data_IF_119388597640
#
_entry.id   IF_119388597640
#
_cell.length_a   1.000
_cell.length_b   1.000
_cell.length_c   1.000
_cell.angle_alpha   90.00
_cell.angle_beta   90.00
_cell.angle_gamma   90.00
#
_symmetry.space_group_name_H-M   'P 1'
#
loop_
_entity.id
_entity.type
_entity.pdbx_description
1 polymer ?
#
# COMPACT_ATOMS: atom_id res chain seq x y z
N UNK A 1 -41.79 22.41 34.68
CA UNK A 1 -40.81 22.93 34.31
C UNK A 1 -39.51 21.97 33.89
N UNK A 2 -39.73 20.95 33.27
CA UNK A 2 -39.02 19.75 33.21
C UNK A 2 -38.15 20.39 32.13
N UNK A 3 -36.34 20.12 32.57
CA UNK A 3 -35.31 20.14 31.91
C UNK A 3 -34.83 19.04 30.98
N UNK A 4 -34.85 18.45 30.01
CA UNK A 4 -34.53 17.30 28.78
C UNK A 4 -32.86 17.70 28.48
N UNK A 5 -32.57 16.96 29.84
CA UNK A 5 -30.71 16.45 29.23
C UNK A 5 -30.97 15.87 28.10
N UNK A 6 -30.12 16.57 26.95
CA UNK A 6 -30.48 15.69 25.51
C UNK A 6 -28.94 15.28 25.96
N UNK A 7 -28.78 14.30 25.83
CA UNK A 7 -27.50 13.45 25.38
C UNK A 7 -26.74 13.28 23.89
N UNK A 8 -26.01 14.32 23.92
CA UNK A 8 -25.99 14.48 22.58
C UNK A 8 -24.99 13.56 21.78
N UNK A 9 -25.79 12.45 21.00
CA UNK A 9 -25.76 11.39 19.91
C UNK A 9 -24.91 11.82 19.30
N UNK A 10 -23.33 11.25 19.34
CA UNK A 10 -22.47 11.74 18.48
C UNK A 10 -22.40 10.81 17.44
N UNK A 11 -23.29 11.01 16.40
CA UNK A 11 -23.19 9.79 15.23
C UNK A 11 -21.73 9.21 15.09
N UNK A 12 -22.23 8.18 14.69
CA UNK A 12 -20.81 6.71 14.32
C UNK A 12 -20.50 7.62 12.98
N UNK A 13 -20.97 8.39 12.17
CA UNK A 13 -20.70 9.36 10.95
C UNK A 13 -19.51 10.11 11.53
N UNK A 14 -19.63 11.42 12.53
CA UNK A 14 -18.72 12.11 12.60
C UNK A 14 -17.93 11.45 13.35
N UNK A 15 -18.00 10.19 14.28
CA UNK A 15 -16.54 9.69 14.48
C UNK A 15 -15.89 8.76 13.58
N UNK A 16 -16.64 8.80 12.63
CA UNK A 16 -15.58 7.63 11.63
C UNK A 16 -15.35 8.85 10.63
N UNK A 17 -15.95 10.23 10.32
CA UNK A 17 -15.56 11.45 9.63
C UNK A 17 -13.91 11.82 10.77
N UNK A 18 -14.20 11.83 11.90
CA UNK A 18 -12.99 12.37 12.44
C UNK A 18 -11.73 11.61 12.97
N UNK A 19 -11.88 10.27 12.25
CA UNK A 19 -11.18 8.81 12.60
C UNK A 19 -10.54 9.10 10.79
N UNK A 20 -11.33 9.70 10.12
CA UNK A 20 -11.32 9.93 8.51
C UNK A 20 -10.13 10.90 8.67
N UNK A 21 -10.51 11.75 8.98
CA UNK A 21 -9.66 13.23 9.07
C UNK A 21 -8.36 12.72 9.84
N UNK A 22 -8.56 12.36 10.68
CA UNK A 22 -7.15 11.55 11.53
C UNK A 22 -6.78 10.72 10.72
N UNK A 23 -7.28 9.97 9.66
CA UNK A 23 -6.04 9.11 8.91
C UNK A 23 -5.63 9.72 7.73
N UNK A 24 -6.61 10.64 7.08
CA UNK A 24 -5.83 12.08 6.46
C UNK A 24 -4.38 12.51 6.72
N UNK A 25 -4.85 13.02 7.82
CA UNK A 25 -3.37 13.14 8.67
C UNK A 25 -2.34 12.76 8.84
N UNK A 26 -2.65 11.05 9.17
CA UNK A 26 -2.00 10.34 9.41
C UNK A 26 -1.74 9.46 8.29
N UNK A 27 -1.97 9.60 7.10
CA UNK A 27 -1.34 9.25 6.21
C UNK A 27 -0.10 10.67 6.24
N UNK A 28 0.98 10.01 6.62
CA UNK A 28 2.01 11.02 6.42
C UNK A 28 1.98 11.67 5.24
N UNK A 29 2.16 12.87 4.28
CA UNK A 29 2.70 12.83 3.07
C UNK A 29 4.30 11.86 3.09
N UNK A 30 4.00 11.00 2.52
CA UNK A 30 5.19 9.56 2.45
C UNK A 30 6.75 10.63 2.58
N UNK A 31 7.09 10.59 3.68
CA UNK A 31 8.65 11.59 2.99
C UNK A 31 9.57 10.80 2.44
N UNK A 32 9.14 10.49 1.26
CA UNK A 32 9.89 9.92 0.34
C UNK A 32 10.32 11.01 0.03
N UNK A 33 10.76 11.86 0.43
CA UNK A 33 11.19 13.39 0.04
C UNK A 33 12.66 13.08 -0.46
N UNK A 34 12.99 12.01 -0.18
CA UNK A 34 14.77 12.04 -0.97
C UNK A 34 14.88 10.84 -2.23
N UNK A 35 13.49 10.71 -2.34
CA UNK A 35 13.65 9.77 -4.19
C UNK A 35 14.47 8.47 -3.65
N UNK A 36 13.91 7.67 -2.60
CA UNK A 36 14.60 6.61 -2.43
C UNK A 36 13.25 5.92 -2.95
N UNK A 37 12.04 6.04 -3.34
CA UNK A 37 11.02 5.65 -3.96
C UNK A 37 11.55 3.51 -4.31
N UNK A 38 12.48 3.84 -5.44
CA UNK A 38 12.44 2.62 -6.11
C UNK A 38 12.92 1.36 -5.26
N UNK A 39 13.81 1.58 -4.29
CA UNK A 39 14.13 0.82 -3.28
C UNK A 39 12.57 0.45 -2.25
N UNK A 40 12.34 1.20 -1.90
CA UNK A 40 10.93 1.16 -0.95
C UNK A 40 9.90 0.03 -2.05
N UNK A 41 9.74 0.35 -3.43
CA UNK A 41 8.74 -0.23 -4.01
C UNK A 41 9.71 -1.19 -5.07
N UNK A 42 10.64 -1.81 -4.98
CA UNK A 42 11.42 -2.75 -4.63
C UNK A 42 10.98 -3.37 -3.70
N UNK A 43 11.64 -3.51 -2.45
CA UNK A 43 11.22 -4.54 -1.07
C UNK A 43 9.93 -4.66 -0.72
N UNK A 44 8.90 -3.48 -1.61
CA UNK A 44 7.02 -3.54 -1.41
C UNK A 44 6.77 -5.25 -1.97
N UNK A 45 7.60 -4.99 -3.33
CA UNK A 45 6.76 -5.52 -4.81
C UNK A 45 7.52 -7.22 -5.03
N UNK A 46 8.98 -7.68 -4.04
CA UNK A 46 9.44 -8.44 -3.70
C UNK A 46 8.88 -9.15 -2.25
N UNK A 47 8.35 -8.87 -1.39
CA UNK A 47 7.43 -9.31 -0.12
C UNK A 47 6.22 -9.62 -0.50
N UNK A 48 5.66 -8.42 -1.03
CA UNK A 48 3.87 -8.32 -1.50
C UNK A 48 3.48 -7.83 -2.55
N UNK A 49 3.88 -8.73 -3.66
CA UNK A 49 3.57 -8.49 -5.57
C UNK A 49 2.16 -8.62 -5.62
N UNK A 50 1.54 -7.54 -6.50
CA UNK A 50 0.36 -7.31 -6.93
C UNK A 50 -0.42 -6.44 -6.13
N UNK A 51 0.04 -6.09 -4.82
CA UNK A 51 0.07 -6.02 -3.24
C UNK A 51 -0.40 -3.77 -4.05
N UNK A 52 -1.54 -3.14 -3.15
CA UNK A 52 -1.60 -1.90 -3.38
C UNK A 52 -1.99 -0.84 -2.00
N UNK A 53 -1.71 0.22 -1.99
CA UNK A 53 -1.87 1.10 -0.58
C UNK A 53 -3.47 1.06 -0.49
N UNK A 54 -4.18 0.77 -1.64
CA UNK A 54 -5.48 1.21 -2.49
C UNK A 54 -6.60 0.26 -1.85
N UNK A 55 -5.69 -0.78 -1.72
CA UNK A 55 -6.45 -2.19 -1.68
C UNK A 55 -7.14 -2.02 -0.04
N UNK A 56 -8.41 -2.42 0.01
CA UNK A 56 -9.13 -2.36 1.64
C UNK A 56 -9.73 -4.07 1.70
N UNK A 57 -9.78 -4.86 1.06
CA UNK A 57 -10.38 -6.19 1.02
C UNK A 57 -10.58 -7.00 0.23
N UNK A 58 -10.47 -8.28 0.33
CA UNK A 58 -9.82 -9.48 -0.30
C UNK A 58 -11.09 -9.63 -1.58
N UNK A 59 -12.06 -9.28 -1.04
CA UNK A 59 -13.85 -10.13 -1.62
C UNK A 59 -13.09 -8.92 -3.22
N UNK A 60 -12.65 -8.18 -3.28
CA UNK A 60 -12.43 -6.78 -4.49
C UNK A 60 -12.19 -7.97 -5.80
N UNK A 61 -10.69 -8.70 -5.39
CA UNK A 61 -10.42 -9.89 -6.20
C UNK A 61 -11.45 -10.83 -7.13
N UNK A 62 -12.78 -10.66 -6.87
CA UNK A 62 -14.03 -11.32 -6.92
C UNK A 62 -14.90 -10.32 -7.69
N UNK A 63 -15.64 -9.23 -6.94
CA UNK A 63 -16.26 -8.19 -7.39
C UNK A 63 -15.87 -7.67 -8.77
N UNK A 64 -14.86 -6.88 -8.94
CA UNK A 64 -13.93 -6.89 -9.98
C UNK A 64 -14.22 -7.46 -11.37
N UNK A 65 -13.67 -8.64 -11.77
CA UNK A 65 -14.47 -9.90 -12.66
C UNK A 65 -15.72 -9.86 -12.63
N UNK A 66 -16.55 -10.16 -11.41
CA UNK A 66 -18.12 -10.11 -11.84
C UNK A 66 -18.89 -8.57 -12.15
N UNK A 67 -18.33 -7.70 -12.07
CA UNK A 67 -18.30 -6.18 -12.84
C UNK A 67 -18.02 -6.31 -14.46
N UNK A 68 -17.50 -6.88 -14.45
CA UNK A 68 -17.03 -7.30 -16.04
C UNK A 68 -17.98 -7.97 -16.81
N UNK A 69 -18.02 -9.43 -16.01
CA UNK A 69 -18.64 -10.51 -16.53
C UNK A 69 -20.29 -10.50 -16.44
N UNK A 70 -20.61 -9.47 -15.40
CA UNK A 70 -21.89 -8.94 -15.86
C UNK A 70 -22.65 -8.27 -16.86
N UNK A 71 -21.70 -7.63 -17.76
CA UNK A 71 -21.99 -7.00 -18.89
C UNK A 71 -21.67 -7.73 -20.05
N UNK A 72 -22.59 -9.03 -19.86
CA UNK A 72 -22.96 -10.31 -21.06
C UNK A 72 -23.48 -10.00 -22.33
N UNK A 73 -24.35 -8.47 -22.00
CA UNK A 73 -25.47 -8.28 -23.05
C UNK A 73 -24.55 -7.39 -24.43
N UNK A 74 -23.15 -7.00 -23.81
CA UNK A 74 -22.21 -5.90 -24.38
C UNK A 74 -21.71 -5.95 -25.87
N UNK A 75 -21.90 -5.38 -27.09
CA UNK A 75 -21.48 -5.48 -28.81
C UNK A 75 -20.46 -5.41 -29.02
N UNK A 76 -19.57 -4.10 -27.98
CA UNK A 76 -18.65 -3.65 -28.35
C UNK A 76 -17.51 -3.52 -26.54
N UNK A 77 -16.68 -3.39 -27.08
CA UNK A 77 -15.24 -3.15 -25.44
C UNK A 77 -15.85 -2.01 -24.80
N UNK A 78 -16.32 -0.74 -25.58
CA UNK A 78 -16.83 0.59 -24.69
C UNK A 78 -18.25 0.60 -24.02
N UNK A 79 -19.03 -0.28 -24.88
CA UNK A 79 -19.81 -0.53 -23.80
C UNK A 79 -19.82 -1.53 -22.89
N UNK A 80 -19.14 -2.42 -22.84
CA UNK A 80 -18.72 -3.49 -22.21
C UNK A 80 -17.97 -3.14 -20.64
N UNK A 81 -16.78 -1.99 -21.22
CA UNK A 81 -16.14 -1.23 -20.07
C UNK A 81 -17.32 -0.24 -19.20
N UNK A 82 -18.47 0.65 -19.93
CA UNK A 82 -19.29 1.37 -19.57
C UNK A 82 -20.39 0.85 -18.60
N UNK A 83 -20.29 -0.42 -18.56
CA UNK A 83 -21.68 -1.45 -18.11
C UNK A 83 -20.73 -1.86 -16.94
N UNK A 84 -19.71 -2.35 -16.94
CA UNK A 84 -18.49 -2.53 -15.57
C UNK A 84 -18.55 -1.99 -14.81
N UNK A 85 -18.11 -0.31 -15.20
CA UNK A 85 -18.36 0.91 -14.36
C UNK A 85 -19.58 1.28 -13.28
N UNK A 86 -20.46 0.91 -14.45
CA UNK A 86 -22.03 1.23 -13.87
C UNK A 86 -21.96 0.55 -12.99
N UNK A 87 -21.82 -1.01 -12.65
CA UNK A 87 -22.05 -2.33 -12.44
C UNK A 87 -20.90 -2.11 -10.70
N UNK A 88 -19.72 -1.23 -10.92
CA UNK A 88 -18.94 -0.95 -9.78
C UNK A 88 -19.55 0.41 -9.44
N UNK A 89 -20.22 1.36 -9.41
CA UNK A 89 -21.00 2.52 -9.15
C UNK A 89 -21.98 2.12 -8.36
N UNK A 90 -22.84 0.74 -8.51
CA UNK A 90 -23.79 0.08 -7.86
C UNK A 90 -23.43 -0.76 -6.60
N UNK A 91 -21.67 -1.35 -6.76
CA UNK A 91 -21.18 -1.72 -5.76
C UNK A 91 -21.23 -1.02 -4.50
N UNK A 92 -20.46 -0.11 -4.71
CA UNK A 92 -19.97 1.33 -3.96
C UNK A 92 -21.38 1.81 -3.09
N UNK A 93 -22.43 2.16 -4.04
CA UNK A 93 -24.05 2.58 -3.26
C UNK A 93 -24.21 1.92 -2.72
N UNK A 94 -24.13 0.24 -2.65
CA UNK A 94 -24.98 -0.76 -1.84
C UNK A 94 -23.90 -1.48 -0.67
N UNK A 95 -22.71 -0.90 -0.46
CA UNK A 95 -22.11 -0.99 0.22
C UNK A 95 -22.23 -0.03 1.41
N UNK A 96 -22.49 1.51 0.81
CA UNK A 96 -23.09 2.61 1.87
C UNK A 96 -24.32 2.35 2.06
N UNK A 97 -25.01 1.94 1.77
CA UNK A 97 -26.78 1.41 1.99
C UNK A 97 -26.76 0.00 3.09
N UNK A 98 -25.48 -0.86 3.13
CA UNK A 98 -25.55 -1.81 4.17
C UNK A 98 -24.21 -1.67 5.56
N UNK A 99 -23.86 0.00 5.39
CA UNK A 99 -23.18 0.17 6.36
C UNK A 99 -21.32 -0.42 6.34
N UNK A 100 -21.06 -0.55 5.45
CA UNK A 100 -19.86 -1.36 5.20
C UNK A 100 -18.74 -0.81 5.83
N UNK A 101 -17.96 -1.23 7.19
CA UNK A 101 -17.26 -0.76 7.53
C UNK A 101 -15.68 0.12 6.74
N UNK A 102 -15.78 -0.64 5.92
CA UNK A 102 -14.37 -1.13 5.01
C UNK A 102 -14.30 -1.27 3.28
N UNK A 103 -14.38 -0.18 2.30
CA UNK A 103 -14.67 -0.20 1.30
C UNK A 103 -14.32 1.00 0.71
N UNK A 104 -13.68 0.93 -0.57
CA UNK A 104 -13.48 2.06 -1.69
C UNK A 104 -14.95 3.24 -1.90
N UNK A 105 -14.70 4.13 -1.67
CA UNK A 105 -15.86 5.02 -1.46
C UNK A 105 -16.54 5.12 -0.62
N UNK A 106 -16.12 4.55 0.80
CA UNK A 106 -16.62 5.35 2.02
C UNK A 106 -16.84 7.10 2.29
N UNK A 107 -16.11 7.77 1.83
CA UNK A 107 -16.38 9.33 1.93
C UNK A 107 -16.69 9.82 0.67
N UNK A 108 -16.44 9.45 -0.77
CA UNK A 108 -16.61 10.08 -1.84
C UNK A 108 -18.03 9.17 -2.82
N UNK A 109 -18.53 8.40 -2.00
CA UNK A 109 -19.74 7.43 -2.76
C UNK A 109 -19.48 7.23 -4.38
N UNK A 110 -20.87 6.92 -4.89
CA UNK A 110 -20.39 6.93 -6.23
C UNK A 110 -20.01 7.71 -7.13
N UNK A 111 -19.36 8.98 -6.93
CA UNK A 111 -18.59 10.15 -7.35
C UNK A 111 -17.17 9.76 -7.35
N UNK A 112 -16.63 8.43 -6.73
CA UNK A 112 -15.29 8.34 -6.79
C UNK A 112 -14.71 8.14 -7.84
N UNK A 113 -13.44 9.25 -8.01
CA UNK A 113 -12.72 9.59 -9.13
C UNK A 113 -11.40 8.35 -9.45
N UNK A 114 -11.69 7.33 -8.21
CA UNK A 114 -10.96 5.81 -8.60
C UNK A 114 -11.64 4.98 -8.44
N UNK A 115 -11.82 4.03 -9.03
CA UNK A 115 -12.98 3.05 -9.47
C UNK A 115 -12.55 1.85 -8.51
N UNK A 116 -13.07 0.84 -7.89
CA UNK A 116 -12.01 -0.28 -7.35
C UNK A 116 -11.29 -1.20 -8.61
N UNK A 117 -11.57 -1.01 -9.75
CA UNK A 117 -10.67 -1.59 -10.55
C UNK A 117 -9.79 -1.40 -11.15
N UNK A 118 -9.44 0.28 -10.97
CA UNK A 118 -8.05 0.50 -10.93
C UNK A 118 -7.27 0.00 -9.84
N UNK A 119 -7.74 0.03 -8.50
CA UNK A 119 -6.63 -0.46 -7.64
C UNK A 119 -6.21 -1.63 -7.79
N UNK A 120 -7.23 -2.24 -8.04
CA UNK A 120 -6.63 -3.54 -8.25
C UNK A 120 -6.09 -4.47 -9.13
N UNK A 121 -6.11 -3.88 -10.49
CA UNK A 121 -5.71 -4.03 -11.83
C UNK A 121 -4.57 -4.86 -11.58
N UNK A 122 -3.54 -4.36 -10.75
CA UNK A 122 -2.02 -4.69 -10.16
C UNK A 122 -1.94 -6.45 -9.54
N UNK A 123 -2.99 -6.48 -8.93
CA UNK A 123 -3.70 -8.21 -8.23
C UNK A 123 -4.00 -8.59 -9.05
N UNK A 124 -4.71 -8.43 -9.83
CA UNK A 124 -5.84 -9.10 -10.69
C UNK A 124 -5.35 -10.14 -11.97
N UNK A 125 -4.09 -8.89 -11.96
CA UNK A 125 -3.01 -9.34 -13.18
C UNK A 125 -1.40 -10.28 -12.70
N UNK A 126 -1.28 -10.01 -11.05
CA UNK A 126 -0.18 -10.56 -10.69
C UNK A 126 -0.76 -12.03 -10.57
N UNK A 127 -1.65 -12.13 -10.02
CA UNK A 127 -2.49 -13.30 -9.25
C UNK A 127 -3.19 -13.99 -10.45
N UNK A 128 -2.56 -13.93 -11.77
CA UNK A 128 -3.27 -14.46 -12.61
C UNK A 128 -4.76 -14.89 -12.97
N UNK A 129 -5.27 -13.84 -12.10
CA UNK A 129 -7.06 -13.53 -12.16
C UNK A 129 -7.68 -13.20 -13.43
N UNK A 130 -7.03 -12.17 -14.34
CA UNK A 130 -6.77 -11.74 -15.55
C UNK A 130 -5.60 -12.44 -16.60
N UNK A 131 -5.68 -12.48 -17.24
CA UNK A 131 -4.64 -12.79 -18.05
C UNK A 131 -3.17 -11.87 -18.30
N UNK A 132 -2.18 -12.22 -18.64
CA UNK A 132 -0.80 -11.25 -17.98
C UNK A 132 -1.22 -9.80 -19.33
N UNK A 133 -1.44 -10.22 -20.52
CA UNK A 133 -1.72 -9.02 -21.45
C UNK A 133 -2.73 -8.55 -21.75
N UNK A 134 -3.41 -8.67 -20.85
CA UNK A 134 -4.70 -7.73 -20.83
C UNK A 134 -4.85 -6.47 -20.07
N UNK A 135 -4.80 -5.21 -20.72
CA UNK A 135 -4.35 -3.93 -19.71
C UNK A 135 -6.21 -3.43 -19.21
N UNK A 136 -6.13 -3.26 -18.18
CA UNK A 136 -8.05 -2.59 -17.67
C UNK A 136 -8.20 -1.99 -18.57
N UNK A 137 -7.49 -0.83 -19.40
CA UNK A 137 -8.64 -0.09 -20.28
C UNK A 137 -8.68 -0.98 -21.92
N UNK A 138 -8.38 -2.23 -22.10
CA UNK A 138 -8.48 -2.67 -23.34
C UNK A 138 -9.36 -4.31 -22.77
N UNK A 139 -9.57 -4.62 -21.55
CA UNK A 139 -10.31 -5.99 -21.26
C UNK A 139 -12.05 -5.71 -22.18
N UNK A 140 -12.63 -4.89 -22.01
CA UNK A 140 -13.79 -4.94 -22.97
C UNK A 140 -13.25 -5.42 -24.59
N UNK A 141 -12.55 -5.20 -25.12
CA UNK A 141 -12.00 -5.69 -26.47
C UNK A 141 -11.95 -7.12 -26.53
N UNK A 142 -10.51 -7.73 -25.03
CA UNK A 142 -10.43 -8.56 -24.99
C UNK A 142 -11.76 -9.60 -25.03
N UNK A 143 -12.35 -9.33 -24.05
CA UNK A 143 -13.55 -10.17 -23.76
C UNK A 143 -14.33 -10.33 -24.89
N UNK A 144 -14.88 -9.15 -25.62
CA UNK A 144 -15.24 -9.20 -27.27
C UNK A 144 -14.71 -10.09 -27.86
N UNK A 145 -13.40 -10.53 -28.09
CA UNK A 145 -12.65 -11.22 -29.06
C UNK A 145 -12.89 -12.15 -28.65
N UNK A 146 -12.90 -12.43 -27.86
CA UNK A 146 -12.86 -14.18 -26.75
C UNK A 146 -14.35 -14.66 -27.20
N UNK A 147 -15.36 -13.81 -26.93
CA UNK A 147 -16.89 -14.09 -27.64
C UNK A 147 -16.73 -14.37 -29.16
N UNK A 148 -16.27 -13.57 -29.80
CA UNK A 148 -16.04 -14.00 -31.17
C UNK A 148 -15.77 -15.09 -31.46
N UNK A 149 -13.92 -15.13 -30.87
CA UNK A 149 -13.30 -16.57 -31.41
C UNK A 149 -14.00 -17.76 -30.77
N UNK A 150 -14.49 -18.04 -29.37
CA UNK A 150 -15.45 -18.99 -29.15
C UNK A 150 -16.81 -19.42 -29.99
N UNK A 151 -17.39 -18.49 -30.80
CA UNK A 151 -18.57 -18.91 -31.91
C UNK A 151 -17.89 -19.28 -33.25
N UNK A 152 -16.99 -18.73 -33.48
CA UNK A 152 -15.90 -19.26 -34.21
C UNK A 152 -15.37 -20.91 -34.35
N UNK A 153 -15.15 -21.23 -33.23
CA UNK A 153 -14.81 -22.51 -33.10
C UNK A 153 -13.28 -22.29 -33.13
N UNK A 154 -12.45 -21.04 -32.45
CA UNK A 154 -11.09 -20.85 -32.63
C UNK A 154 -10.72 -20.68 -31.00
N UNK A 155 -9.66 -21.70 -31.00
CA UNK A 155 -8.96 -21.48 -29.27
C UNK A 155 -8.93 -20.36 -29.02
N UNK A 156 -8.99 -20.04 -28.18
CA UNK A 156 -8.69 -18.36 -27.37
C UNK A 156 -8.24 -18.71 -25.79
N UNK A 157 -7.43 -18.08 -25.57
CA UNK A 157 -7.27 -18.25 -24.21
C UNK A 157 -8.38 -17.19 -23.30
N UNK A 158 -8.77 -17.71 -22.01
CA UNK A 158 -9.50 -16.93 -21.36
C UNK A 158 -8.90 -15.73 -20.82
N UNK A 159 -9.60 -14.67 -20.71
CA UNK A 159 -9.58 -13.43 -20.69
C UNK A 159 -9.54 -13.11 -18.94
N UNK A 160 -10.43 -14.07 -18.42
CA UNK A 160 -10.11 -14.72 -16.93
C UNK A 160 -10.15 -15.83 -16.86
N UNK A 161 -9.45 -15.91 -15.03
CA UNK A 161 -9.11 -17.20 -15.09
C UNK A 161 -10.36 -18.78 -14.76
N UNK A 162 -10.31 -19.47 -15.70
CA UNK A 162 -11.57 -20.22 -15.81
C UNK A 162 -12.14 -20.61 -14.23
N UNK A 163 -11.17 -20.95 -13.80
CA UNK A 163 -11.71 -21.20 -12.42
C UNK A 163 -12.32 -20.25 -11.15
N UNK A 164 -12.34 -18.88 -11.99
CA UNK A 164 -12.99 -17.90 -11.32
C UNK A 164 -14.43 -18.46 -10.40
N UNK A 165 -14.67 -18.15 -8.95
CA UNK A 165 -16.03 -18.79 -8.26
C UNK A 165 -17.12 -17.65 -9.11
N UNK A 166 -18.28 -18.32 -9.50
CA UNK A 166 -19.16 -17.65 -9.97
C UNK A 166 -19.75 -16.60 -9.26
N UNK A 167 -20.34 -15.65 -9.83
CA UNK A 167 -20.93 -14.47 -9.17
C UNK A 167 -22.22 -15.13 -8.73
N UNK A 168 -23.15 -14.25 -7.40
CA UNK A 168 -23.94 -14.66 -7.26
C UNK A 168 -25.23 -14.33 -7.85
N UNK A 169 -26.01 -15.16 -7.83
CA UNK A 169 -27.42 -14.66 -8.98
C UNK A 169 -27.95 -13.89 -8.57
N UNK A 170 -28.01 -12.29 -9.57
CA UNK A 170 -29.20 -11.39 -9.69
C UNK A 170 -27.81 -9.98 -9.35
N UNK A 171 -26.15 -10.18 -9.28
CA UNK A 171 -25.19 -9.74 -9.05
C UNK A 171 -25.15 -8.78 -9.91
N UNK A 172 -24.94 -7.15 -10.27
CA UNK A 172 -24.87 -6.77 -8.58
C UNK A 172 -25.89 -6.69 -7.80
N UNK A 173 -27.25 -6.51 -7.77
CA UNK A 173 -28.50 -6.56 -7.88
C UNK A 173 -28.58 -7.34 -6.27
N UNK A 174 -28.02 -8.02 -6.16
CA UNK A 174 -28.51 -9.53 -5.00
C UNK A 174 -28.66 -8.48 -3.59
N UNK A 175 -29.13 -9.19 -2.50
CA UNK A 175 -29.08 -8.78 -1.31
C UNK A 175 -27.70 -9.16 -0.29
N UNK A 176 -27.04 -10.51 -1.06
CA UNK A 176 -25.58 -10.58 -0.81
C UNK A 176 -24.69 -10.07 -1.15
N UNK A 177 -24.33 -8.37 -1.05
CA UNK A 177 -23.07 -7.54 -1.33
C UNK A 177 -22.14 -7.22 0.33
N UNK A 178 -22.01 -8.32 1.40
CA UNK A 178 -21.09 -8.09 2.06
C UNK A 178 -19.57 -8.00 1.36
N UNK A 179 -18.61 -7.71 1.89
CA UNK A 179 -16.93 -7.56 1.39
C UNK A 179 -16.54 -9.01 2.17
N UNK A 180 -17.04 -9.70 3.03
CA UNK A 180 -16.93 -10.51 3.73
C UNK A 180 -16.63 -12.05 2.78
N UNK A 181 -15.48 -12.71 2.30
CA UNK A 181 -15.42 -14.30 1.76
C UNK A 181 -16.16 -14.97 2.03
N UNK A 182 -16.22 -15.92 1.27
CA UNK A 182 -16.98 -17.23 1.89
C UNK A 182 -15.90 -18.26 1.53
N UNK A 183 -16.12 -19.60 2.06
CA UNK A 183 -14.81 -20.45 2.11
C UNK A 183 -14.32 -20.65 0.45
N UNK A 184 -15.42 -20.96 -0.45
CA UNK A 184 -15.00 -21.25 -1.63
C UNK A 184 -14.08 -20.01 -2.70
N UNK A 185 -14.22 -18.95 -2.23
CA UNK A 185 -14.00 -17.87 -2.43
C UNK A 185 -12.58 -17.40 -1.74
N UNK A 186 -12.46 -17.74 -0.49
CA UNK A 186 -11.21 -17.33 0.18
C UNK A 186 -9.99 -18.40 -0.39
N UNK A 187 -10.38 -19.92 -0.46
CA UNK A 187 -9.44 -21.05 -0.67
C UNK A 187 -9.17 -20.47 -2.36
N UNK A 188 -10.27 -20.55 -3.41
CA UNK A 188 -9.59 -19.94 -4.78
C UNK A 188 -8.46 -18.46 -4.36
N UNK A 189 -8.89 -17.50 -3.77
CA UNK A 189 -7.63 -16.73 -4.03
C UNK A 189 -6.61 -17.03 -3.16
N UNK A 190 -6.55 -17.78 -2.19
CA UNK A 190 -5.38 -18.36 -1.65
C UNK A 190 -4.31 -19.76 -2.54
N UNK A 191 -5.13 -20.04 -3.21
CA UNK A 191 -4.84 -21.02 -4.10
C UNK A 191 -3.81 -20.03 -5.19
N UNK A 192 -4.55 -19.32 -5.80
CA UNK A 192 -4.65 -18.16 -6.88
C UNK A 192 -2.72 -17.82 -6.30
N UNK A 193 -2.84 -16.94 -5.00
CA UNK A 193 -1.03 -16.54 -4.95
C UNK A 193 -0.24 -17.23 -4.81
N UNK A 194 -0.52 -18.93 -4.05
CA UNK A 194 0.30 -19.86 -4.11
C UNK A 194 1.13 -20.33 -5.56
N UNK A 195 -0.14 -20.06 -6.15
CA UNK A 195 0.30 -20.77 -7.59
C UNK A 195 1.63 -19.67 -8.53
N UNK A 196 0.92 -17.64 -8.18
CA UNK A 196 1.48 -17.59 -8.52
C UNK A 196 2.65 -16.69 -8.17
N UNK A 197 2.77 -16.51 -6.55
CA UNK A 197 4.08 -15.78 -6.11
C UNK A 197 4.70 -16.07 -5.33
N UNK A 198 4.90 -17.64 -5.54
CA UNK A 198 5.72 -18.52 -4.63
C UNK A 198 7.12 -18.13 -4.10
N UNK A 199 7.60 -18.39 -3.01
CA UNK A 199 8.78 -18.13 -2.15
C UNK A 199 8.59 -16.67 -1.72
N UNK A 200 7.80 -15.74 -1.97
CA UNK A 200 7.06 -14.50 -2.07
C UNK A 200 6.45 -14.46 0.08
N UNK A 201 6.64 -13.42 0.75
CA UNK A 201 6.19 -13.33 1.82
C UNK A 201 4.62 -13.59 1.94
N UNK A 202 4.23 -12.82 0.57
CA UNK A 202 2.43 -12.95 0.86
C UNK A 202 2.22 -14.93 0.67
N UNK A 203 3.18 -15.05 0.03
CA UNK A 203 2.80 -16.80 -0.67
C UNK A 203 2.61 -17.67 0.84
N UNK A 204 3.72 -16.58 1.48
CA UNK A 204 4.07 -17.79 3.21
C UNK A 204 3.22 -17.35 3.77
N UNK A 205 2.23 -16.04 4.09
CA UNK A 205 1.00 -15.98 5.03
C UNK A 205 -0.10 -16.87 4.82
N UNK A 206 -0.44 -17.09 3.40
CA UNK A 206 -1.79 -17.84 2.75
C UNK A 206 -0.77 -19.28 3.11
N UNK A 207 0.28 -19.67 3.06
CA UNK A 207 0.31 -21.32 2.75
C UNK A 207 -0.19 -22.40 3.77
N UNK A 208 -0.16 -21.90 4.99
CA UNK A 208 -0.83 -22.62 6.04
C UNK A 208 -1.72 -21.80 6.89
N UNK A 209 -2.81 -22.25 7.77
CA UNK A 209 -3.05 -21.47 9.16
C UNK A 209 -1.79 -20.97 9.95
N UNK A 210 -1.20 -19.59 9.42
CA UNK A 210 -1.09 -18.63 9.84
C UNK A 210 -1.60 -18.43 11.43
N UNK A 211 -0.84 -17.43 12.74
CA UNK A 211 -1.35 -16.72 13.03
C UNK A 211 -1.04 -15.08 12.99
N UNK A 212 -1.86 -15.03 11.95
CA UNK A 212 -1.33 -13.47 12.11
C UNK A 212 -2.45 -12.59 12.84
N UNK A 213 -1.78 -11.42 13.29
CA UNK A 213 -2.53 -10.57 14.44
C UNK A 213 -2.70 -9.53 13.43
N UNK A 214 -4.11 -9.36 14.24
CA UNK A 214 -5.11 -8.21 13.45
C UNK A 214 -4.24 -6.95 13.77
N UNK A 215 -3.53 -6.67 15.07
CA UNK A 215 -3.04 -5.37 15.44
C UNK A 215 -1.44 -5.23 15.68
N UNK A 216 -0.60 -6.02 14.71
CA UNK A 216 0.57 -6.24 14.43
C UNK A 216 0.76 -4.85 13.05
N UNK A 217 1.67 -4.07 13.89
CA UNK A 217 2.37 -2.48 12.88
C UNK A 217 2.94 -3.09 11.98
N UNK A 218 3.93 -4.16 11.87
CA UNK A 218 5.23 -3.96 11.09
C UNK A 218 5.20 -5.69 10.55
N UNK A 219 5.18 -6.12 9.30
CA UNK A 219 5.61 -7.42 9.31
C UNK A 219 6.42 -7.90 10.10
N UNK A 220 7.64 -7.95 10.69
CA UNK A 220 8.64 -8.08 10.92
C UNK A 220 8.21 -8.09 12.55
N UNK A 221 6.91 -7.82 13.21
CA UNK A 221 6.25 -7.71 14.53
C UNK A 221 5.10 -8.85 14.65
N UNK A 222 4.75 -9.27 13.28
CA UNK A 222 3.93 -10.45 13.42
C UNK A 222 4.73 -12.13 13.03
N UNK A 223 4.32 -13.11 14.05
CA UNK A 223 4.59 -14.04 14.11
C UNK A 223 4.73 -14.81 12.88
N UNK A 224 3.65 -14.63 12.21
CA UNK A 224 3.29 -15.85 10.84
C UNK A 224 4.70 -14.90 10.10
N UNK A 225 4.73 -13.72 9.58
CA UNK A 225 6.21 -12.97 8.88
C UNK A 225 7.43 -13.16 9.42
N UNK A 226 7.52 -13.70 10.08
CA UNK A 226 8.73 -13.91 10.94
C UNK A 226 9.05 -15.25 10.67
N UNK A 227 7.96 -15.99 10.85
CA UNK A 227 8.23 -17.92 10.31
C UNK A 227 8.56 -18.32 8.98
N UNK A 228 8.80 -16.95 8.37
CA UNK A 228 9.34 -17.32 6.76
C UNK A 228 10.51 -17.48 6.66
N UNK A 229 10.75 -18.30 5.52
CA UNK A 229 12.64 -19.35 5.15
C UNK A 229 12.82 -18.77 4.05
N UNK A 230 13.88 -18.77 3.44
CA UNK A 230 14.58 -18.17 2.32
C UNK A 230 14.61 -17.02 1.77
N UNK A 231 14.10 -16.67 0.37
CA UNK A 231 14.02 -15.20 -0.25
C UNK A 231 12.89 -14.05 0.67
N UNK A 232 12.24 -15.36 1.30
CA UNK A 232 11.07 -14.13 1.79
C UNK A 232 11.42 -13.79 3.23
N UNK A 233 12.27 -14.49 3.85
CA UNK A 233 12.95 -13.92 4.89
C UNK A 233 14.06 -12.88 4.93
N UNK A 234 14.42 -13.11 3.80
CA UNK A 234 16.10 -12.61 3.98
C UNK A 234 15.59 -11.03 3.31
N UNK A 235 14.17 -11.35 2.59
CA UNK A 235 13.66 -9.78 1.94
C UNK A 235 12.88 -8.98 3.46
N UNK A 236 12.09 -9.51 4.27
CA UNK A 236 11.62 -9.00 5.77
C UNK A 236 12.71 -8.76 6.31
N UNK A 237 14.25 -9.36 6.44
CA UNK A 237 15.47 -8.81 7.29
C UNK A 237 15.84 -7.17 6.49
N UNK A 238 15.98 -7.42 5.38
CA UNK A 238 16.54 -6.12 4.59
C UNK A 238 14.93 -4.85 4.74
N UNK A 239 14.21 -5.52 4.54
CA UNK A 239 12.78 -4.13 4.91
C UNK A 239 13.04 -3.26 6.18
N UNK A 240 13.19 -4.44 7.83
CA UNK A 240 13.11 -4.09 8.52
C UNK A 240 13.99 -2.81 8.82
N UNK A 241 15.54 -3.46 8.35
CA UNK A 241 16.90 -2.54 8.48
C UNK A 241 16.53 -1.17 7.28
N UNK A 242 16.35 -1.28 6.38
CA UNK A 242 15.70 -0.57 5.52
C UNK A 242 14.78 0.39 6.18
N UNK A 243 13.66 0.47 6.98
CA UNK A 243 12.67 0.62 7.90
C UNK A 243 13.18 1.90 8.75
N UNK A 244 14.71 1.00 9.41
CA UNK A 244 15.05 1.58 10.84
C UNK A 244 16.17 2.93 9.57
N UNK A 245 16.47 2.73 8.52
CA UNK A 245 17.63 3.62 7.86
C UNK A 245 16.41 4.81 7.71
N UNK A 246 15.09 4.43 6.81
CA UNK A 246 14.37 5.69 6.53
C UNK A 246 13.73 6.49 7.46
N UNK A 247 13.52 5.57 8.95
CA UNK A 247 13.33 6.96 9.86
C UNK A 247 14.09 7.80 10.50
N UNK A 248 15.46 7.26 10.27
CA UNK A 248 16.75 8.15 10.45
C UNK A 248 16.93 8.94 9.80
N UNK A 249 16.60 8.92 8.35
CA UNK A 249 16.88 10.22 6.75
C UNK A 249 15.24 10.92 7.36
N UNK A 250 14.34 10.66 7.86
CA UNK A 250 13.18 11.19 8.22
C UNK A 250 13.06 12.24 9.48
N UNK A 251 13.89 11.47 10.20
CA UNK A 251 14.81 12.56 11.54
C UNK A 251 15.40 13.91 10.86
N UNK A 252 16.28 13.18 10.45
CA UNK A 252 17.56 14.28 9.52
C UNK A 252 16.57 15.05 8.96
N UNK A 253 16.00 15.07 8.07
CA UNK A 253 14.68 15.72 6.89
C UNK A 253 14.33 16.32 7.56
N UNK A 254 13.10 15.84 8.83
CA UNK A 254 12.45 16.84 9.55
C UNK A 254 13.15 17.97 10.39
N UNK A 255 14.38 17.40 10.59
CA UNK A 255 15.27 18.68 11.54
C UNK A 255 15.66 19.96 10.84
N UNK A 256 16.34 19.31 9.31
CA UNK A 256 16.93 20.15 8.43
C UNK A 256 15.70 21.27 8.14
N UNK A 257 14.70 20.72 7.79
CA UNK A 257 13.59 21.50 7.22
C UNK A 257 12.89 22.64 8.12
N UNK A 258 12.66 22.42 9.50
CA UNK A 258 12.71 23.19 10.67
C UNK A 258 13.55 24.06 10.47
N UNK A 259 15.12 23.56 10.73
CA UNK A 259 15.77 24.53 10.68
C UNK A 259 15.81 25.81 9.95
N UNK A 260 15.61 24.93 8.88
CA UNK A 260 15.92 26.56 7.56
C UNK A 260 14.11 27.30 7.39
N UNK A 261 13.32 26.50 8.15
CA UNK A 261 11.93 27.33 8.67
C UNK A 261 12.25 28.40 9.15
N UNK A 262 13.08 28.12 10.45
CA UNK A 262 12.96 28.82 11.56
C UNK A 262 13.93 30.05 11.27
N UNK A 263 15.42 29.61 10.50
CA UNK A 263 16.51 30.49 9.57
C UNK A 263 15.70 31.72 9.22
N UNK A 264 14.38 31.35 7.85
CA UNK A 264 14.16 32.36 6.71
C UNK A 264 12.87 33.03 7.60
N UNK A 265 12.17 32.61 8.42
CA UNK A 265 11.00 33.03 9.16
C UNK A 265 11.35 33.92 10.50
N UNK A 266 11.76 33.30 11.17
CA UNK A 266 12.12 33.25 12.60
C UNK A 266 11.06 32.42 13.70
N UNK A 267 9.82 32.20 13.09
CA UNK A 267 8.86 30.90 13.50
C UNK A 267 9.24 30.19 14.50
N UNK A 268 9.12 29.68 15.63
CA UNK A 268 9.33 28.83 16.64
C UNK A 268 8.31 27.65 15.69
N UNK A 269 9.21 26.80 16.23
CA UNK A 269 8.97 25.20 15.48
C UNK A 269 8.02 24.49 16.68
N UNK A 270 7.03 24.26 15.68
CA UNK A 270 5.50 23.78 16.27
C UNK A 270 6.30 21.94 16.50
N UNK A 271 6.62 21.64 17.31
CA UNK A 271 7.44 20.59 17.59
C UNK A 271 9.03 20.05 17.88
N UNK A 272 9.55 19.43 18.37
CA UNK A 272 10.54 19.04 18.64
C UNK A 272 11.47 18.27 17.85
N UNK A 273 11.81 18.45 16.73
CA UNK A 273 12.45 17.76 15.90
C UNK A 273 14.17 16.99 16.37
N UNK A 274 14.81 17.87 17.22
CA UNK A 274 15.92 17.49 17.97
C UNK A 274 15.55 15.95 18.88
N UNK A 275 14.70 15.92 19.79
CA UNK A 275 13.92 14.76 20.10
C UNK A 275 13.86 13.58 19.17
N UNK A 276 13.29 13.99 17.91
CA UNK A 276 13.17 12.91 17.10
C UNK A 276 14.42 11.95 16.52
N UNK A 277 15.28 13.11 16.47
CA UNK A 277 16.65 13.10 16.53
C UNK A 277 17.45 11.91 17.55
N UNK A 278 17.17 12.65 18.56
CA UNK A 278 17.39 11.48 19.95
C UNK A 278 16.63 10.49 20.24
N UNK A 279 15.36 10.48 19.73
CA UNK A 279 14.53 9.14 19.94
C UNK A 279 15.25 8.29 18.55
N UNK A 280 15.57 8.52 17.79
CA UNK A 280 15.89 7.07 16.56
C UNK A 280 17.65 7.33 17.30
N UNK A 281 18.32 7.78 17.98
CA UNK A 281 19.47 7.73 17.96
C UNK A 281 19.67 6.73 18.89
N UNK A 282 18.85 7.28 20.32
CA UNK A 282 18.54 5.83 21.25
C UNK A 282 17.84 4.81 21.44
N UNK A 283 17.54 4.52 20.03
CA UNK A 283 17.15 3.14 19.82
C UNK A 283 17.80 2.38 19.37
N UNK A 284 18.66 1.48 20.14
CA UNK A 284 19.43 0.59 20.01
C UNK A 284 19.11 -0.59 19.07
N UNK A 285 17.56 -0.65 18.80
CA UNK A 285 17.25 -1.99 17.86
C UNK A 285 17.29 -1.06 16.45
N UNK A 286 17.30 0.04 16.17
CA UNK A 286 17.82 0.60 15.09
C UNK A 286 19.41 0.71 14.82
N UNK A 287 19.86 1.00 15.63
CA UNK A 287 21.75 1.26 15.50
C UNK A 287 21.83 -0.62 15.32
N UNK A 288 21.12 -1.45 15.87
CA UNK A 288 21.50 -2.76 15.80
C UNK A 288 21.49 -3.07 14.21
N UNK A 289 19.85 -2.62 13.85
CA UNK A 289 19.65 -2.94 12.72
C UNK A 289 20.59 -2.35 11.59
N UNK A 290 21.27 -1.28 11.31
CA UNK A 290 22.11 -0.70 10.76
C UNK A 290 23.13 -1.17 10.64
N UNK A 291 23.61 -1.59 11.99
CA UNK A 291 25.17 -1.93 11.76
C UNK A 291 25.36 -3.29 10.88
N UNK A 292 23.97 -4.45 11.05
CA UNK A 292 24.30 -5.23 11.42
C UNK A 292 23.80 -5.38 9.71
N UNK A 293 22.93 -4.46 8.90
CA UNK A 293 22.98 -4.26 7.42
C UNK A 293 23.88 -4.87 6.24
N UNK A 294 24.29 -6.33 5.97
CA UNK A 294 24.58 -5.98 4.54
C UNK A 294 24.11 -5.08 3.57
N UNK A 295 24.41 -4.11 3.55
CA UNK A 295 23.69 -2.92 2.65
C UNK A 295 24.33 -3.56 0.85
N UNK A 296 25.19 -4.40 0.73
CA UNK A 296 26.18 -4.57 -0.19
C UNK A 296 25.50 -5.58 -1.14
N UNK A 297 24.80 -6.67 -0.13
CA UNK A 297 24.18 -7.58 -0.65
C UNK A 297 22.73 -7.31 -1.09
N UNK A 298 21.88 -6.39 0.07
CA UNK A 298 21.00 -5.98 -0.48
C UNK A 298 20.99 -4.79 -1.69
N UNK A 299 21.81 -4.29 -2.33
CA UNK A 299 22.06 -3.57 -2.97
C UNK A 299 21.87 -4.21 -4.30
N UNK A 300 22.99 -5.42 -4.67
CA UNK A 300 22.72 -6.77 -5.51
C UNK A 300 21.44 -7.13 -5.32
N UNK A 301 20.94 -7.97 -4.73
CA UNK A 301 19.55 -8.34 -4.66
C UNK A 301 18.49 -7.37 -4.81
N UNK A 302 18.18 -5.91 -5.00
CA UNK A 302 17.25 -5.00 -5.01
C UNK A 302 17.47 -4.83 -6.61
N UNK A 303 19.26 -4.74 -6.99
CA UNK A 303 19.47 -4.62 -8.35
C UNK A 303 18.92 -5.68 -9.61
N UNK A 304 18.79 -7.05 -9.11
CA UNK A 304 18.45 -8.14 -9.57
C UNK A 304 17.10 -8.16 -10.02
N UNK A 305 15.97 -7.50 -8.92
CA UNK A 305 14.73 -7.33 -8.85
C UNK A 305 14.57 -6.34 -9.87
N UNK A 306 14.58 -4.81 -9.52
CA UNK A 306 14.66 -3.95 -10.66
C UNK A 306 15.79 -3.31 -11.01
N UNK A 307 16.27 -3.57 -12.33
CA UNK A 307 17.37 -2.86 -12.80
C UNK A 307 17.88 -1.34 -12.91
N UNK A 308 16.44 -0.89 -13.07
CA UNK A 308 16.71 1.00 -13.40
C UNK A 308 16.61 1.72 -11.75
N UNK A 309 16.86 0.52 -11.13
CA UNK A 309 18.04 1.51 -9.85
C UNK A 309 18.75 2.22 -10.29
N UNK A 310 19.02 3.64 -9.99
CA UNK A 310 19.89 4.52 -10.35
C UNK A 310 21.06 4.37 -9.77
N UNK A 311 22.20 4.45 -10.43
CA UNK A 311 23.41 4.36 -9.61
C UNK A 311 23.54 5.52 -8.39
N UNK A 312 23.28 6.68 -8.83
CA UNK A 312 23.38 8.07 -7.72
C UNK A 312 22.54 7.57 -6.62
N UNK A 313 21.40 6.76 -6.47
CA UNK A 313 20.51 6.36 -5.21
C UNK A 313 21.23 5.06 -4.42
N UNK A 314 22.17 3.99 -5.14
CA UNK A 314 23.07 3.63 -4.50
C UNK A 314 24.12 4.09 -3.66
N UNK A 315 24.83 5.23 -4.40
CA UNK A 315 25.44 6.02 -3.74
C UNK A 315 25.26 6.96 -2.41
N UNK A 316 23.64 7.31 -3.04
CA UNK A 316 23.32 8.24 -1.62
C UNK A 316 22.86 6.66 -0.02
N UNK A 317 22.43 5.64 -0.55
CA UNK A 317 22.17 5.05 -0.01
C UNK A 317 23.25 4.26 1.20
N UNK A 318 23.84 4.04 0.19
CA UNK A 318 25.32 3.78 0.70
C UNK A 318 25.88 4.39 1.88
N UNK A 319 26.25 6.00 1.25
CA UNK A 319 27.01 6.84 1.99
C UNK A 319 25.54 7.52 3.36
N UNK A 320 24.72 7.48 3.73
CA UNK A 320 23.60 7.66 4.19
C UNK A 320 23.71 6.91 5.20
N UNK A 321 24.32 5.43 4.69
CA UNK A 321 24.33 4.40 6.35
C UNK A 321 25.44 4.45 6.84
N UNK A 322 26.57 4.68 6.30
CA UNK A 322 27.12 5.15 7.07
C UNK A 322 27.15 6.46 7.91
N UNK A 323 26.86 7.75 7.72
CA UNK A 323 26.91 8.54 8.24
C UNK A 323 25.95 8.62 9.15
N UNK A 324 24.84 7.93 9.20
CA UNK A 324 23.99 7.41 10.12
C UNK A 324 24.23 6.62 11.64
N UNK A 325 25.28 5.80 10.89
CA UNK A 325 26.00 4.73 11.89
C UNK A 325 27.53 5.56 12.71
N UNK A 326 27.80 6.51 12.38
CA UNK A 326 29.12 7.46 12.73
C UNK A 326 28.86 8.02 14.58
N UNK A 327 29.73 8.08 14.87
CA UNK A 327 30.00 8.33 16.25
C UNK A 327 28.98 10.16 16.30
N UNK A 328 29.68 10.71 15.20
CA UNK A 328 28.79 12.18 14.83
C UNK A 328 27.45 12.38 15.39
N UNK A 329 27.49 13.65 15.99
CA UNK A 329 26.01 13.90 16.19
C UNK A 329 25.41 14.21 15.03
N UNK A 330 23.87 13.74 15.10
CA UNK A 330 22.98 14.23 13.80
C UNK A 330 22.67 15.54 13.78
N UNK A 331 22.33 16.16 14.97
CA UNK A 331 22.16 17.67 14.93
C UNK A 331 23.55 18.35 14.48
N UNK A 332 25.05 17.77 14.24
CA UNK A 332 25.93 18.55 13.99
C UNK A 332 26.57 17.56 12.90
N UNK A 333 26.00 16.66 12.05
CA UNK A 333 26.25 16.39 10.44
C UNK A 333 26.14 16.77 9.56
N UNK A 334 27.40 18.20 9.23
CA UNK A 334 26.81 18.61 8.15
C UNK A 334 26.84 17.84 6.87
N UNK A 335 27.60 16.47 6.73
CA UNK A 335 28.00 15.72 5.76
C UNK A 335 26.96 15.21 5.16
N UNK A 336 25.81 14.56 6.26
CA UNK A 336 24.67 13.91 6.38
C UNK A 336 23.31 15.36 6.05
N UNK A 337 23.71 16.45 6.70
CA UNK A 337 22.67 17.31 6.21
C UNK A 337 22.72 17.91 4.93
N UNK A 338 24.30 18.02 4.15
CA UNK A 338 23.89 18.83 2.96
C UNK A 338 23.91 17.71 1.75
N UNK A 339 23.98 15.97 1.82
CA UNK A 339 23.50 15.13 0.77
C UNK A 339 21.81 15.02 1.24
N UNK A 340 21.43 15.20 2.38
CA UNK A 340 20.18 15.09 2.60
C UNK A 340 18.92 16.29 1.60
N UNK A 341 19.82 17.94 1.76
CA UNK A 341 19.01 18.78 1.30
C UNK A 341 19.67 18.55 -0.55
N UNK A 342 20.60 18.06 -0.83
CA UNK A 342 21.34 18.04 -2.20
C UNK A 342 19.95 17.47 -3.04
N UNK A 343 20.16 16.09 -2.29
CA UNK A 343 19.14 14.84 -2.65
C UNK A 343 17.78 15.53 -2.74
N UNK A 344 16.84 16.29 -1.62
CA UNK A 344 15.56 16.69 -1.92
C UNK A 344 15.88 17.49 -2.97
N UNK A 345 16.64 18.90 -3.27
CA UNK A 345 16.27 19.50 -4.28
C UNK A 345 16.56 19.03 -5.77
N UNK A 346 17.44 17.82 -5.70
CA UNK A 346 17.54 17.08 -7.06
C UNK A 346 16.47 16.36 -7.61
N UNK A 347 15.77 15.54 -6.65
CA UNK A 347 15.02 15.02 -6.65
C UNK A 347 13.30 15.97 -7.31
N UNK A 348 13.23 16.93 -6.26
CA UNK A 348 11.84 18.23 -6.24
C UNK A 348 12.25 19.00 -7.26
N UNK A 349 13.22 19.51 -7.35
CA UNK A 349 13.40 20.74 -8.38
C UNK A 349 12.81 21.68 -7.60
N UNK A 350 12.43 23.08 -8.04
CA UNK A 350 11.44 24.58 -8.18
C UNK A 350 10.06 23.67 -6.77
N UNK A 351 10.17 22.46 -6.44
CA UNK A 351 9.39 21.99 -5.43
C UNK A 351 9.76 21.38 -4.34
N UNK A 352 11.09 21.56 -4.13
CA UNK A 352 11.79 21.40 -2.74
C UNK A 352 11.38 22.75 -1.70
N UNK A 353 11.24 21.67 -0.30
CA UNK A 353 11.23 22.84 0.98
C UNK A 353 12.23 23.83 0.89
N UNK A 354 13.78 23.77 0.70
CA UNK A 354 14.75 24.17 0.13
C UNK A 354 14.83 25.54 -0.23
N UNK A 355 14.33 25.13 -1.55
CA UNK A 355 13.75 26.27 -2.72
C UNK A 355 12.47 26.72 -2.80
N UNK A 356 11.40 26.22 -2.47
CA UNK A 356 10.03 26.38 -2.59
C UNK A 356 9.37 27.27 -1.72
N UNK A 357 9.34 28.85 -1.08
CA UNK A 357 9.32 29.57 -0.04
C UNK A 357 7.99 29.05 0.11
N UNK A 358 6.76 28.98 -0.25
CA UNK A 358 5.51 28.87 -0.12
C UNK A 358 5.54 27.05 0.62
N UNK A 359 6.02 26.58 0.07
CA UNK A 359 6.44 25.02 0.63
C UNK A 359 7.15 24.87 2.08
N UNK A 360 7.93 25.73 2.47
CA UNK A 360 8.87 25.77 3.56
C UNK A 360 7.67 26.35 4.74
N UNK A 361 7.19 27.53 4.22
CA UNK A 361 5.93 27.93 5.03
C UNK A 361 5.20 27.18 5.40
N UNK A 362 4.59 26.21 4.44
CA UNK A 362 3.40 25.24 5.13
C UNK A 362 3.88 24.05 5.81
N UNK A 363 5.17 24.16 6.16
CA UNK A 363 5.74 23.01 7.08
C UNK A 363 5.54 23.27 7.90
N UNK A 364 4.97 21.71 8.18
CA UNK A 364 4.39 21.73 9.75
C UNK A 364 5.31 20.04 10.05
N UNK A 365 6.31 20.15 11.64
CA UNK A 365 6.88 18.81 11.54
C UNK A 365 6.11 17.78 12.02
N UNK A 366 6.63 16.40 11.85
CA UNK A 366 5.61 15.81 12.54
C UNK A 366 6.15 15.14 13.93
N UNK A 367 4.56 15.24 14.46
CA UNK A 367 5.27 14.64 16.29
C UNK A 367 5.60 13.05 16.15
N UNK A 368 5.90 12.12 15.42
CA UNK A 368 6.69 10.96 15.86
C UNK A 368 6.60 10.45 14.03
N UNK A 369 7.72 10.18 13.80
CA UNK A 369 7.85 9.27 12.18
C UNK A 369 7.68 7.64 12.85
N UNK A 370 6.63 7.44 11.44
CA UNK A 370 6.12 6.27 11.48
C UNK A 370 7.17 5.01 10.47
N UNK A 371 7.48 3.60 11.21
CA UNK A 371 8.39 2.85 10.49
C UNK A 371 7.37 2.67 9.24
N UNK A 372 8.25 2.49 8.06
CA UNK A 372 8.22 1.97 6.48
C UNK A 372 7.69 0.78 6.54
N UNK A 373 6.77 0.40 6.24
CA UNK A 373 5.79 -1.07 6.82
C UNK A 373 5.64 -1.72 5.09
N UNK A 374 5.36 -1.16 4.01
CA UNK A 374 5.58 -1.62 2.33
C UNK A 374 4.06 -2.38 2.12
N UNK A 375 3.24 -1.35 2.98
CA UNK A 375 1.87 -2.02 2.28
C UNK A 375 1.33 -2.96 3.30
N UNK A 376 2.12 -3.12 4.46
CA UNK A 376 1.91 -4.53 5.38
C UNK A 376 0.17 -4.26 5.71
N UNK A 377 -0.05 -2.84 6.07
CA UNK A 377 -1.42 -2.60 7.12
C UNK A 377 -2.36 -3.55 5.90
N UNK A 378 -2.48 -3.53 4.43
CA UNK A 378 -3.50 -4.00 3.54
C UNK A 378 -2.83 -5.31 3.47
N UNK A 379 -1.91 -5.58 3.19
CA UNK A 379 -1.35 -7.06 3.39
C UNK A 379 -2.57 -7.68 4.40
N UNK A 380 -1.98 -7.15 5.61
CA UNK A 380 -2.55 -8.16 6.95
C UNK A 380 -4.14 -8.06 7.23
N UNK A 381 -4.80 -6.87 6.44
CA UNK A 381 -6.51 -6.89 6.67
C UNK A 381 -6.55 -7.55 5.21
N UNK A 382 -6.11 -7.83 3.89
CA UNK A 382 -6.31 -9.03 3.02
C UNK A 382 -6.10 -10.43 3.58
N UNK A 383 -4.78 -10.65 4.61
CA UNK A 383 -4.63 -12.26 4.90
C UNK A 383 -5.60 -12.38 5.80
N UNK A 384 -5.78 -11.42 7.12
CA UNK A 384 -7.42 -12.01 7.76
C UNK A 384 -8.87 -12.27 7.27
N UNK A 385 -9.04 -11.51 6.24
CA UNK A 385 -10.44 -11.35 5.36
C UNK A 385 -10.14 -13.10 4.70
N UNK A 386 -9.21 -13.59 4.16
CA UNK A 386 -9.12 -14.85 3.88
C UNK A 386 -8.98 -15.79 4.68
N UNK A 387 -8.51 -15.78 5.71
CA UNK A 387 -8.30 -16.59 7.08
C UNK A 387 -9.54 -16.55 7.85
N UNK A 388 -10.57 -15.99 7.72
CA UNK A 388 -12.11 -15.44 8.19
C UNK A 388 -12.96 -16.05 7.17
N UNK A 389 -12.38 -15.90 5.92
CA UNK A 389 -13.24 -16.46 4.94
C UNK A 389 -13.02 -17.94 4.43
N UNK A 390 -11.87 -19.00 5.21
CA UNK A 390 -11.29 -20.01 5.52
C UNK A 390 -12.07 -20.64 6.77
N UNK A 391 -12.69 -20.08 7.58
CA UNK A 391 -13.14 -20.37 8.98
C UNK A 391 -14.38 -20.34 8.73
N UNK A 392 -15.12 -19.84 7.61
CA UNK A 392 -17.00 -20.21 7.61
C UNK A 392 -17.20 -21.71 6.88
N UNK A 393 -18.41 -21.86 8.06
CA UNK A 393 -18.45 -22.98 7.32
C UNK A 393 -19.37 -23.49 6.34
#
# INVERSE_FOLDING_TARGET
MTSLISWLDASSAETNRMRELIRLFEMPESIDDLALGQFRETISNSLFPGTSVLHVAARYLLLIPWCFQSAGQAKTGEQLGAWAEQAERRLIRRFQELDVLRFIGSSAGDRVAQLPSAAYWSALRAWGIVRSDVERNSIGDAMIDEAAGRRDGMPQDPVWNPGLPPAPAGFPGTEEHGIDLGRAEAEWIRDRILATESGTLLAHLVAKPQLILKTSPTPWADPAAISATGGASEWLQHAEAYSAFQHGLDAVYSYLVTAEATRRFGAEPEGDTTNLLEQWRADDRYRRLLHDWDVDEFIVRAKRVNPRIQPHSVTFLTRAVKELLSDTDLAANNVLHTMVQEREKRAKGANSRFTNERRLRAWVPPVRISPQTFRWIQVRNMMVDLKEGLARA
#
